data_IF_209454103093
#
_entry.id   IF_209454103093
#
_cell.length_a   1.000
_cell.length_b   1.000
_cell.length_c   1.000
_cell.angle_alpha   90.00
_cell.angle_beta   90.00
_cell.angle_gamma   90.00
#
_symmetry.space_group_name_H-M   'P 1'
#
loop_
_entity.id
_entity.type
_entity.pdbx_description
1 polymer ?
#
# COMPACT_ATOMS: atom_id res chain seq x y z
N UNK A 1 39.69 24.80 -52.61
CA UNK A 1 37.99 24.75 -52.29
C UNK A 1 37.83 23.45 -52.27
N UNK A 2 38.20 22.27 -52.42
CA UNK A 2 37.97 20.96 -52.54
C UNK A 2 38.51 20.27 -51.15
N UNK A 3 39.56 20.90 -50.34
CA UNK A 3 39.75 20.43 -49.53
C UNK A 3 38.99 20.81 -48.14
N UNK A 4 38.41 22.01 -47.91
CA UNK A 4 37.96 22.45 -47.04
C UNK A 4 36.40 21.72 -47.45
N UNK A 5 35.79 21.29 -48.40
CA UNK A 5 34.76 20.57 -48.71
C UNK A 5 34.76 18.61 -48.19
N UNK A 6 35.79 18.37 -48.67
CA UNK A 6 36.67 17.00 -47.92
C UNK A 6 36.70 16.73 -46.23
N UNK A 7 37.07 18.20 -45.92
CA UNK A 7 36.82 18.52 -43.92
C UNK A 7 35.75 18.20 -43.72
N UNK A 8 34.87 19.16 -44.37
CA UNK A 8 33.07 19.18 -43.25
C UNK A 8 32.31 18.01 -43.93
N UNK A 9 32.64 16.99 -44.56
CA UNK A 9 32.02 15.98 -44.88
C UNK A 9 32.49 14.97 -44.19
N UNK A 10 33.48 14.83 -43.62
CA UNK A 10 34.80 13.98 -42.79
C UNK A 10 34.11 14.65 -41.69
N UNK A 11 34.21 15.92 -41.17
CA UNK A 11 33.66 16.49 -40.07
C UNK A 11 32.37 15.54 -39.62
N UNK A 12 31.18 15.81 -40.54
CA UNK A 12 30.19 15.43 -40.51
C UNK A 12 29.57 13.80 -40.20
N UNK A 13 30.70 12.88 -40.71
CA UNK A 13 30.53 12.11 -40.73
C UNK A 13 31.37 11.29 -39.57
N UNK A 14 32.19 11.94 -39.00
CA UNK A 14 32.76 11.36 -37.43
C UNK A 14 31.97 11.82 -36.89
N UNK A 15 31.29 13.67 -36.90
CA UNK A 15 30.32 13.56 -35.71
C UNK A 15 28.89 12.43 -35.71
N UNK A 16 28.55 12.04 -36.79
CA UNK A 16 27.19 11.03 -37.10
C UNK A 16 27.46 9.61 -36.40
N UNK A 17 28.99 9.83 -36.80
CA UNK A 17 29.64 8.45 -35.69
C UNK A 17 29.61 8.57 -34.45
N UNK A 18 29.66 8.94 -33.69
CA UNK A 18 29.65 9.69 -32.15
C UNK A 18 28.40 10.03 -31.83
N UNK A 19 27.18 10.75 -32.75
CA UNK A 19 26.18 10.44 -31.91
C UNK A 19 25.04 9.13 -32.09
N UNK A 20 25.42 8.57 -33.14
CA UNK A 20 24.65 7.02 -33.68
C UNK A 20 25.64 5.91 -32.28
N UNK A 21 26.62 5.86 -31.88
CA UNK A 21 27.45 5.28 -31.02
C UNK A 21 26.52 6.02 -29.24
N UNK A 22 26.17 7.04 -29.28
CA UNK A 22 26.09 7.49 -27.79
C UNK A 22 24.65 7.43 -28.24
N UNK A 23 23.28 7.31 -29.31
CA UNK A 23 21.94 6.61 -28.89
C UNK A 23 21.74 5.13 -28.93
N UNK A 24 22.52 3.83 -28.85
CA UNK A 24 22.52 3.00 -28.55
C UNK A 24 21.76 2.70 -27.16
N UNK A 25 23.29 3.05 -25.76
CA UNK A 25 22.30 3.13 -24.73
C UNK A 25 21.22 3.95 -24.00
N UNK A 26 20.72 4.75 -24.57
CA UNK A 26 19.68 5.86 -24.52
C UNK A 26 18.19 4.42 -25.07
N UNK A 27 18.39 4.33 -26.04
CA UNK A 27 17.39 3.29 -27.12
C UNK A 27 16.67 2.02 -26.01
N UNK A 28 18.21 1.79 -25.72
CA UNK A 28 18.40 0.51 -24.70
C UNK A 28 17.59 0.70 -23.54
N UNK A 29 17.61 1.93 -23.13
CA UNK A 29 17.53 1.94 -21.12
C UNK A 29 15.87 2.37 -21.33
N UNK A 30 15.53 3.05 -22.98
CA UNK A 30 14.14 3.45 -23.46
C UNK A 30 13.31 1.76 -23.29
N UNK A 31 13.52 1.21 -23.86
CA UNK A 31 12.97 0.01 -24.37
C UNK A 31 12.92 -0.77 -22.86
N UNK A 32 14.13 -0.83 -22.08
CA UNK A 32 13.87 -1.54 -20.74
C UNK A 32 12.71 -1.17 -19.85
N UNK A 33 12.67 0.32 -19.55
CA UNK A 33 11.99 1.00 -19.03
C UNK A 33 10.43 0.95 -19.55
N UNK A 34 10.16 0.94 -20.81
CA UNK A 34 9.07 0.69 -21.46
C UNK A 34 8.39 -0.96 -21.09
N UNK A 35 9.55 -1.73 -21.37
CA UNK A 35 9.11 -3.50 -20.78
C UNK A 35 8.71 -3.85 -19.12
N UNK A 36 9.39 -2.79 -18.04
CA UNK A 36 9.63 -2.48 -16.72
C UNK A 36 8.25 -2.14 -16.78
N UNK A 37 8.02 -0.71 -17.67
CA UNK A 37 6.55 -0.15 -17.23
C UNK A 37 5.12 -1.12 -17.03
N UNK A 38 4.99 -1.34 -18.26
CA UNK A 38 4.56 -2.74 -19.33
C UNK A 38 3.98 -3.80 -17.90
N UNK A 39 5.42 -4.55 -17.81
CA UNK A 39 5.32 -5.55 -16.43
C UNK A 39 5.02 -4.63 -15.26
N UNK A 40 4.85 -4.01 -14.70
CA UNK A 40 4.87 -3.23 -13.52
C UNK A 40 3.56 -2.82 -13.70
N UNK A 41 3.15 -2.16 -14.92
CA UNK A 41 1.59 -2.09 -14.88
C UNK A 41 0.58 -3.11 -14.71
N UNK A 42 0.82 -4.34 -15.58
CA UNK A 42 -0.02 -5.40 -15.48
C UNK A 42 0.07 -5.74 -14.03
N UNK A 43 1.23 -6.07 -13.06
CA UNK A 43 1.29 -6.53 -11.84
C UNK A 43 0.43 -6.09 -10.88
N UNK A 44 0.54 -4.43 -11.56
CA UNK A 44 -0.05 -3.28 -10.76
C UNK A 44 -1.63 -3.32 -10.52
N UNK A 45 -1.87 -3.20 -11.74
CA UNK A 45 -3.37 -4.04 -12.05
C UNK A 45 -3.83 -4.85 -11.81
N UNK A 46 -3.35 -6.00 -12.12
CA UNK A 46 -3.95 -7.07 -11.71
C UNK A 46 -4.19 -7.33 -9.58
N UNK A 47 -3.55 -6.69 -8.88
CA UNK A 47 -3.41 -7.04 -7.62
C UNK A 47 -4.17 -5.72 -7.52
N UNK A 48 -4.55 -4.71 -7.90
CA UNK A 48 -5.88 -3.54 -7.75
C UNK A 48 -6.85 -4.55 -8.29
N UNK A 49 -6.64 -4.74 -9.38
CA UNK A 49 -8.32 -6.09 -9.64
C UNK A 49 -8.42 -6.97 -8.63
N UNK A 50 -7.72 -7.60 -7.91
CA UNK A 50 -7.67 -8.55 -7.11
C UNK A 50 -8.35 -8.26 -5.78
N UNK A 51 -7.96 -6.53 -5.22
CA UNK A 51 -8.16 -6.00 -3.80
C UNK A 51 -9.48 -5.59 -4.25
N UNK A 52 -10.02 -5.13 -5.17
CA UNK A 52 -10.77 -4.14 -5.20
C UNK A 52 -12.16 -5.54 -5.42
N UNK A 53 -11.81 -6.60 -6.01
CA UNK A 53 -12.52 -7.45 -6.23
C UNK A 53 -12.85 -8.64 -4.45
N UNK A 54 -11.90 -8.52 -4.00
CA UNK A 54 -11.65 -8.89 -2.49
C UNK A 54 -12.37 -8.17 -1.00
N UNK A 55 -12.34 -6.85 -2.15
CA UNK A 55 -13.40 -5.40 -0.89
C UNK A 55 -14.79 -5.42 -1.31
N UNK A 56 -15.03 -6.27 -2.29
CA UNK A 56 -16.62 -6.46 -3.07
C UNK A 56 -17.35 -5.36 -3.23
N UNK A 57 -16.57 -4.70 -4.17
CA UNK A 57 -16.33 -3.39 -4.82
C UNK A 57 -17.24 -3.45 -6.06
N UNK A 58 -17.56 -4.65 -6.41
CA UNK A 58 -18.33 -4.67 -7.60
C UNK A 58 -19.92 -4.72 -7.19
N UNK A 59 -19.83 -5.31 -6.06
CA UNK A 59 -21.13 -5.34 -5.14
C UNK A 59 -21.94 -4.00 -4.89
N UNK A 60 -21.00 -3.52 -4.08
CA UNK A 60 -21.31 -1.88 -3.14
C UNK A 60 -21.61 -1.29 -4.36
N UNK A 61 -20.75 -0.78 -5.66
CA UNK A 61 -20.45 0.30 -6.65
C UNK A 61 -22.24 0.04 -7.24
N UNK A 62 -22.69 -1.13 -7.18
CA UNK A 62 -23.78 -1.86 -7.92
C UNK A 62 -24.92 -0.76 -6.98
N UNK A 63 -24.54 -0.66 -5.57
CA UNK A 63 -25.92 0.15 -4.78
C UNK A 63 -25.37 1.12 -4.41
N UNK A 64 -24.30 1.93 -5.16
CA UNK A 64 -24.42 3.33 -4.94
C UNK A 64 -24.89 4.05 -6.48
N UNK A 65 -24.92 2.91 -6.99
CA UNK A 65 -25.53 3.78 -8.52
C UNK A 65 -24.56 3.92 -9.47
N UNK A 66 -23.41 3.33 -9.13
CA UNK A 66 -22.25 3.76 -10.20
C UNK A 66 -21.77 3.01 -11.18
N UNK A 67 -21.98 2.07 -11.25
CA UNK A 67 -22.73 1.03 -12.17
C UNK A 67 -23.26 1.15 -13.30
N UNK A 68 -24.30 1.77 -13.22
CA UNK A 68 -25.06 2.64 -13.86
C UNK A 68 -24.98 3.60 -14.76
N UNK A 69 -24.00 5.53 -13.96
CA UNK A 69 -23.35 6.01 -14.54
C UNK A 69 -22.21 5.50 -15.10
N UNK A 70 -21.43 4.38 -14.79
CA UNK A 70 -20.56 3.88 -15.70
C UNK A 70 -20.91 3.07 -17.38
N UNK A 71 -22.41 2.35 -17.00
CA UNK A 71 -22.84 1.84 -18.05
C UNK A 71 -23.70 3.26 -19.04
N UNK A 72 -23.91 4.49 -18.75
CA UNK A 72 -24.60 5.46 -19.26
C UNK A 72 -23.06 6.00 -20.14
N UNK A 73 -21.70 5.84 -19.89
CA UNK A 73 -20.82 6.59 -20.26
C UNK A 73 -20.14 5.05 -21.30
N UNK A 74 -20.74 3.96 -21.34
CA UNK A 74 -20.38 3.49 -22.00
C UNK A 74 -19.22 1.87 -21.78
N UNK A 75 -18.75 2.23 -20.46
CA UNK A 75 -18.09 1.42 -19.96
C UNK A 75 -18.93 -0.25 -19.60
N UNK A 76 -19.05 -1.02 -20.29
CA UNK A 76 -19.87 -2.16 -20.10
C UNK A 76 -18.78 -3.31 -18.73
N UNK A 77 -17.89 -2.67 -18.62
CA UNK A 77 -16.65 -3.56 -17.85
C UNK A 77 -17.17 -3.16 -15.82
N UNK A 78 -16.76 -4.22 -15.69
CA UNK A 78 -16.81 -3.92 -14.15
C UNK A 78 -15.86 -3.24 -13.44
N UNK A 79 -16.58 -2.09 -12.35
CA UNK A 79 -15.44 -0.80 -11.31
C UNK A 79 -13.95 -1.32 -11.17
N UNK A 80 -14.04 -3.02 -11.02
CA UNK A 80 -13.00 -3.46 -10.59
C UNK A 80 -12.07 -3.33 -11.63
N UNK A 81 -12.33 -3.51 -12.79
CA UNK A 81 -11.82 -3.92 -14.10
C UNK A 81 -11.22 -2.73 -15.02
N UNK A 82 -12.18 -1.24 -14.66
CA UNK A 82 -11.87 -0.18 -14.85
C UNK A 82 -10.72 0.35 -13.75
N UNK A 83 -10.81 0.21 -12.80
CA UNK A 83 -9.63 0.76 -11.81
C UNK A 83 -8.69 -0.15 -12.17
N UNK A 84 -8.75 -1.66 -12.37
CA UNK A 84 -7.43 -2.62 -13.11
C UNK A 84 -6.88 -1.70 -14.31
N UNK A 85 -7.55 -1.16 -15.07
CA UNK A 85 -6.99 -0.81 -16.66
C UNK A 85 -6.39 0.47 -16.35
N UNK A 86 -7.09 1.08 -15.76
CA UNK A 86 -6.38 2.97 -15.12
C UNK A 86 -5.33 3.00 -14.52
N UNK A 87 -5.32 2.03 -13.27
CA UNK A 87 -4.04 1.87 -12.79
C UNK A 87 -2.91 1.26 -13.40
N UNK A 88 -2.91 0.52 -14.63
CA UNK A 88 -2.07 -0.61 -15.44
C UNK A 88 -1.67 0.63 -16.53
N UNK A 89 -2.88 1.66 -17.38
CA UNK A 89 -2.18 2.26 -17.85
C UNK A 89 -1.80 3.69 -17.61
N UNK A 90 -1.60 3.69 -16.01
CA UNK A 90 -1.11 5.05 -15.66
C UNK A 90 0.06 4.89 -15.57
N UNK A 91 0.66 3.51 -14.63
CA UNK A 91 2.24 3.13 -14.33
C UNK A 91 2.63 3.04 -15.86
N UNK A 92 2.34 2.54 -17.14
CA UNK A 92 2.46 2.02 -18.19
C UNK A 92 3.01 3.96 -18.69
N UNK A 93 2.21 4.78 -18.55
CA UNK A 93 2.42 6.13 -19.14
C UNK A 93 3.80 6.84 -18.49
N UNK A 94 3.76 6.70 -17.42
CA UNK A 94 4.87 7.29 -16.10
C UNK A 94 6.10 6.96 -16.95
N UNK A 95 6.18 5.27 -16.84
CA UNK A 95 7.42 4.26 -17.57
C UNK A 95 7.42 4.98 -18.83
N UNK A 96 6.91 5.34 -19.76
CA UNK A 96 6.78 5.69 -21.02
C UNK A 96 7.31 6.95 -21.17
N UNK A 97 6.88 7.81 -20.42
CA UNK A 97 7.71 9.74 -19.99
C UNK A 97 8.97 9.60 -19.84
N UNK A 98 9.27 8.38 -18.75
CA UNK A 98 10.71 8.15 -18.49
C UNK A 98 11.49 7.66 -19.70
N UNK A 99 11.07 6.49 -20.46
CA UNK A 99 11.73 6.20 -21.63
C UNK A 99 11.73 7.21 -22.87
N UNK A 100 11.05 8.42 -23.02
CA UNK A 100 11.14 9.37 -23.40
C UNK A 100 11.81 10.48 -23.53
N UNK A 101 12.36 10.73 -22.10
CA UNK A 101 13.43 11.64 -21.35
C UNK A 101 15.02 10.50 -21.57
N UNK A 102 14.60 9.09 -21.31
CA UNK A 102 15.84 8.51 -21.44
C UNK A 102 16.74 8.52 -23.24
N UNK A 103 15.92 8.91 -23.95
CA UNK A 103 15.93 9.18 -25.43
C UNK A 103 16.84 10.65 -25.54
N UNK A 104 16.13 11.64 -25.07
CA UNK A 104 16.58 13.14 -25.13
C UNK A 104 18.04 13.25 -24.43
N UNK A 105 18.88 12.54 -23.66
CA UNK A 105 19.90 12.82 -23.06
C UNK A 105 20.92 11.70 -23.88
N UNK A 106 21.94 12.00 -24.83
CA UNK A 106 23.34 11.41 -25.22
C UNK A 106 24.16 11.36 -23.78
N UNK A 107 24.20 10.10 -23.11
CA UNK A 107 25.44 10.37 -22.42
C UNK A 107 24.89 9.97 -20.91
N UNK A 108 23.36 10.24 -20.48
CA UNK A 108 22.67 10.59 -19.38
C UNK A 108 22.95 9.27 -18.24
N UNK A 109 23.34 9.53 -17.43
CA UNK A 109 23.65 8.98 -15.75
C UNK A 109 22.71 8.55 -15.53
N UNK A 110 21.25 9.44 -15.69
CA UNK A 110 20.02 9.29 -15.03
C UNK A 110 18.99 8.05 -15.68
N UNK A 111 19.32 7.61 -16.53
CA UNK A 111 18.37 6.58 -16.61
C UNK A 111 18.40 5.42 -15.90
N UNK A 112 19.87 5.06 -15.91
CA UNK A 112 20.53 3.85 -15.36
C UNK A 112 20.37 4.11 -13.32
N UNK A 113 20.15 5.59 -12.55
CA UNK A 113 20.17 5.39 -11.73
C UNK A 113 18.54 5.77 -11.42
N UNK A 114 17.89 5.62 -11.90
CA UNK A 114 16.45 5.75 -11.88
C UNK A 114 16.25 4.04 -11.96
N UNK A 115 16.25 3.82 -12.76
CA UNK A 115 16.29 1.68 -12.59
C UNK A 115 16.84 1.41 -11.77
N UNK A 116 17.30 1.63 -11.34
CA UNK A 116 18.54 1.18 -10.06
C UNK A 116 18.16 1.31 -8.41
N UNK A 117 17.24 2.70 -8.66
CA UNK A 117 16.44 3.24 -7.30
C UNK A 117 14.70 2.11 -7.72
N UNK A 118 14.20 2.63 -8.83
CA UNK A 118 12.71 2.00 -8.97
C UNK A 118 12.66 0.35 -8.54
N UNK A 119 12.76 -0.34 -9.20
CA UNK A 119 13.54 -1.22 -9.80
C UNK A 119 13.04 -2.46 -8.35
N UNK A 120 14.24 -2.21 -7.46
CA UNK A 120 13.67 -2.63 -6.39
C UNK A 120 12.56 -1.86 -4.83
N UNK A 121 12.64 -0.80 -5.31
CA UNK A 121 11.21 -0.22 -4.24
C UNK A 121 10.14 -0.89 -5.44
N UNK A 122 9.83 -0.90 -6.60
CA UNK A 122 8.67 -1.51 -6.71
C UNK A 122 8.32 -2.83 -6.79
N UNK A 123 9.66 -3.86 -6.72
CA UNK A 123 9.60 -5.07 -6.35
C UNK A 123 9.17 -5.32 -4.81
N UNK A 124 9.89 -4.55 -3.74
CA UNK A 124 9.63 -4.40 -2.55
C UNK A 124 8.22 -4.01 -2.15
N UNK A 125 7.70 -2.92 -2.90
CA UNK A 125 6.49 -2.78 -2.63
C UNK A 125 5.27 -3.25 -3.27
N UNK A 126 5.60 -4.51 -4.05
CA UNK A 126 4.73 -5.88 -4.59
C UNK A 126 4.91 -7.21 -3.60
N UNK A 127 6.29 -6.98 -3.31
CA UNK A 127 6.28 -8.32 -2.12
C UNK A 127 5.64 -7.34 -0.64
N UNK A 128 5.63 -6.60 -0.29
CA UNK A 128 5.18 -5.99 1.30
C UNK A 128 3.32 -6.22 0.87
N UNK A 129 2.82 -6.02 -0.88
CA UNK A 129 0.98 -5.96 -0.43
C UNK A 129 1.14 -7.46 -0.57
N UNK A 130 1.80 -8.45 -1.46
CA UNK A 130 1.71 -10.21 -1.00
C UNK A 130 1.65 -10.80 0.14
N UNK A 131 2.68 -10.23 0.89
CA UNK A 131 2.65 -10.72 2.11
C UNK A 131 1.78 -10.14 2.87
N UNK A 132 1.74 -9.13 3.15
CA UNK A 132 0.76 -7.96 3.62
C UNK A 132 -1.03 -9.10 3.04
N UNK A 133 -1.25 -9.07 1.93
CA UNK A 133 -2.16 -9.59 1.34
C UNK A 133 -2.82 -11.12 3.03
N UNK A 134 -1.83 -12.10 2.38
CA UNK A 134 -1.40 -13.43 3.11
C UNK A 134 -1.68 -12.80 4.74
N UNK A 135 -0.62 -12.35 5.34
CA UNK A 135 -0.84 -11.96 6.50
C UNK A 135 -2.30 -11.20 6.98
N UNK A 136 -2.97 -10.67 6.04
CA UNK A 136 -4.29 -9.86 6.31
C UNK A 136 -5.32 -11.02 6.48
N UNK A 137 -5.29 -11.98 5.41
CA UNK A 137 -6.46 -13.37 5.70
C UNK A 137 -5.90 -14.22 6.88
N UNK A 138 -4.53 -14.54 7.40
CA UNK A 138 -4.14 -14.98 8.56
C UNK A 138 -4.65 -14.03 9.78
N UNK A 139 -4.19 -12.70 10.23
CA UNK A 139 -4.55 -12.43 11.00
C UNK A 139 -6.00 -12.56 11.00
N UNK A 140 -6.53 -11.88 10.02
CA UNK A 140 -8.54 -12.00 10.54
C UNK A 140 -8.76 -13.67 10.97
N UNK A 141 -8.47 -14.69 10.16
CA UNK A 141 -8.93 -15.27 10.90
C UNK A 141 -8.58 -16.10 12.45
N UNK A 142 -7.54 -15.54 12.59
CA UNK A 142 -6.64 -15.55 14.19
C UNK A 142 -7.93 -14.96 14.59
N UNK A 143 -8.11 -13.76 14.54
CA UNK A 143 -8.59 -12.64 15.90
C UNK A 143 -9.97 -13.13 15.56
N UNK A 144 -11.15 -13.86 14.32
CA UNK A 144 -12.41 -14.53 14.41
C UNK A 144 -12.13 -15.59 15.06
N UNK A 145 -11.43 -16.40 15.31
CA UNK A 145 -11.06 -18.03 16.21
C UNK A 145 -10.97 -17.00 17.57
N UNK A 146 -10.22 -16.09 18.06
CA UNK A 146 -10.50 -16.05 19.51
C UNK A 146 -11.00 -15.10 20.02
N UNK A 147 -11.86 -14.00 19.36
CA UNK A 147 -13.01 -13.80 19.27
C UNK A 147 -14.59 -14.86 19.33
N UNK A 148 -14.60 -15.82 18.58
CA UNK A 148 -15.59 -16.88 18.78
C UNK A 148 -15.35 -17.73 20.44
N UNK A 149 -14.25 -17.86 20.23
CA UNK A 149 -13.94 -18.37 21.73
C UNK A 149 -13.86 -17.73 23.25
N UNK A 150 -14.14 -16.25 23.03
CA UNK A 150 -14.18 -15.49 23.83
C UNK A 150 -15.55 -14.99 23.96
N UNK A 151 -16.85 -15.98 23.02
CA UNK A 151 -17.74 -15.68 23.40
C UNK A 151 -18.20 -14.14 23.31
N UNK A 152 -17.20 -13.48 22.37
CA UNK A 152 -17.96 -11.95 21.69
C UNK A 152 -18.76 -11.85 20.88
N UNK A 153 -20.17 -11.04 21.04
CA UNK A 153 -21.35 -11.09 20.19
C UNK A 153 -20.95 -10.98 18.50
N UNK A 154 -19.89 -9.73 18.66
CA UNK A 154 -19.72 -9.33 17.26
C UNK A 154 -18.00 -9.57 16.47
N UNK A 155 -17.80 -11.11 16.79
CA UNK A 155 -16.40 -11.35 16.49
C UNK A 155 -15.94 -11.29 14.63
N UNK A 156 -17.14 -11.27 14.14
CA UNK A 156 -16.86 -11.25 12.55
C UNK A 156 -16.63 -9.98 12.35
N UNK A 157 -16.94 -8.85 13.00
CA UNK A 157 -16.40 -7.46 12.86
C UNK A 157 -15.42 -7.28 13.32
N UNK A 158 -14.50 -7.66 14.46
CA UNK A 158 -13.20 -7.55 15.00
C UNK A 158 -12.54 -7.95 14.36
N UNK A 159 -12.52 -9.58 13.36
CA UNK A 159 -11.89 -10.35 12.49
C UNK A 159 -11.62 -9.41 10.96
N UNK A 160 -12.77 -8.65 10.81
CA UNK A 160 -12.82 -8.15 9.73
C UNK A 160 -11.65 -6.64 9.98
N UNK A 161 -12.43 -5.48 11.16
CA UNK A 161 -11.18 -4.93 11.18
C UNK A 161 -9.52 -5.04 11.36
N UNK A 162 -9.10 -5.95 12.06
CA UNK A 162 -7.95 -6.54 11.99
C UNK A 162 -7.64 -6.99 10.69
N UNK A 163 -8.32 -7.84 9.92
CA UNK A 163 -8.00 -8.06 8.38
C UNK A 163 -7.76 -6.21 7.49
N UNK A 164 -8.79 -5.28 7.52
CA UNK A 164 -8.36 -4.02 7.23
C UNK A 164 -7.58 -3.12 7.91
N UNK A 165 -6.99 -3.28 8.74
CA UNK A 165 -5.58 -2.82 9.56
C UNK A 165 -4.34 -3.53 8.84
N UNK A 166 -4.40 -4.51 8.68
CA UNK A 166 -3.15 -5.04 8.40
C UNK A 166 -3.30 -4.78 6.77
N UNK A 167 -4.11 -4.85 5.88
CA UNK A 167 -4.43 -4.13 4.35
C UNK A 167 -3.97 -2.89 4.45
N UNK A 168 -4.61 -1.82 5.13
CA UNK A 168 -4.58 -0.55 5.60
C UNK A 168 -2.88 -0.41 5.78
N UNK A 169 -2.19 -0.96 6.48
CA UNK A 169 -0.78 -0.82 6.55
C UNK A 169 0.40 -1.47 5.61
N UNK A 170 0.21 -2.64 4.59
CA UNK A 170 0.61 -2.89 3.93
C UNK A 170 0.55 -1.99 2.76
N UNK A 171 -0.53 -1.44 2.36
CA UNK A 171 -0.71 -0.43 1.92
C UNK A 171 -0.14 0.67 1.67
N UNK A 172 -0.24 1.66 2.76
CA UNK A 172 0.62 2.36 3.39
C UNK A 172 2.22 2.33 3.04
N UNK A 173 2.68 0.97 4.03
CA UNK A 173 3.99 0.97 3.42
C UNK A 173 4.53 0.57 2.22
N UNK A 174 3.39 -0.23 1.41
CA UNK A 174 4.01 -0.28 0.08
C UNK A 174 4.02 1.14 -0.90
N UNK A 175 3.14 2.15 -0.37
CA UNK A 175 2.98 3.67 -1.25
C UNK A 175 4.73 4.19 -0.72
N UNK A 176 4.94 4.14 0.68
CA UNK A 176 6.19 4.51 1.11
C UNK A 176 7.35 4.06 0.32
N UNK A 177 7.10 2.51 -0.07
CA UNK A 177 8.56 2.27 -0.68
C UNK A 177 8.29 2.56 -1.97
N UNK A 178 7.29 2.68 -2.69
CA UNK A 178 7.67 3.43 -3.94
C UNK A 178 7.90 4.81 -4.20
N UNK A 179 8.39 5.53 -2.99
CA UNK A 179 8.51 6.74 -3.06
C UNK A 179 7.83 7.86 -3.12
N UNK A 180 6.20 7.30 -3.51
CA UNK A 180 5.12 8.06 -3.63
C UNK A 180 4.74 8.73 -1.88
N UNK A 181 5.05 9.99 -2.15
CA UNK A 181 3.69 11.13 -1.11
C UNK A 181 4.48 10.66 0.47
N UNK A 182 5.54 10.07 0.39
CA UNK A 182 6.18 8.88 1.51
C UNK A 182 5.34 9.74 2.72
N UNK A 183 6.17 11.39 2.98
CA UNK A 183 5.88 12.24 3.72
C UNK A 183 4.25 12.35 4.36
N UNK A 184 3.56 12.69 3.27
CA UNK A 184 2.19 12.49 3.23
C UNK A 184 1.17 11.59 3.95
N UNK A 185 1.34 10.54 3.18
CA UNK A 185 1.32 8.97 3.58
C UNK A 185 1.76 8.77 5.01
N UNK A 186 2.62 8.85 5.55
CA UNK A 186 3.04 8.57 7.40
C UNK A 186 2.44 9.45 8.10
N UNK A 187 2.42 11.17 7.39
CA UNK A 187 1.26 12.07 8.38
C UNK A 187 -0.13 11.79 8.42
N UNK A 188 -0.76 10.98 7.18
CA UNK A 188 -2.16 10.98 6.95
C UNK A 188 -2.36 9.41 7.76
N UNK A 189 -1.60 8.72 7.68
CA UNK A 189 -1.72 7.35 7.93
C UNK A 189 -1.31 7.41 9.84
N UNK A 190 -0.63 8.46 10.16
CA UNK A 190 -0.07 8.69 11.86
C UNK A 190 -1.61 9.13 12.37
N UNK A 191 -2.01 10.46 12.09
CA UNK A 191 -3.04 11.33 11.89
C UNK A 191 -4.02 10.23 12.62
N UNK A 192 -4.88 9.86 11.29
CA UNK A 192 -5.81 8.64 11.19
C UNK A 192 -5.61 7.76 12.24
N UNK A 193 -4.90 6.63 12.57
CA UNK A 193 -4.10 5.56 13.59
C UNK A 193 -4.48 6.86 15.04
N UNK A 194 -3.47 7.33 15.26
CA UNK A 194 -3.59 8.08 15.82
C UNK A 194 -4.55 8.78 16.80
N UNK A 195 -5.73 8.77 15.78
CA UNK A 195 -7.05 9.45 15.82
C UNK A 195 -7.81 8.13 16.40
N UNK A 196 -7.85 6.95 16.16
CA UNK A 196 -8.52 6.02 16.15
C UNK A 196 -8.21 5.67 17.44
N UNK A 197 -6.74 5.30 18.16
CA UNK A 197 -6.24 4.82 19.37
C UNK A 197 -6.80 6.16 20.19
N UNK A 198 -6.90 6.90 20.18
CA UNK A 198 -6.83 8.21 21.16
C UNK A 198 -8.33 7.82 21.27
N UNK A 199 -9.37 7.89 20.30
CA UNK A 199 -10.85 7.50 20.45
C UNK A 199 -11.18 6.23 20.98
N UNK A 200 -10.51 5.31 20.63
CA UNK A 200 -10.58 3.93 21.85
C UNK A 200 -9.87 3.96 23.07
N UNK A 201 -9.22 4.80 23.22
CA UNK A 201 -8.64 5.24 24.91
C UNK A 201 -9.54 6.12 25.31
N UNK A 202 -9.71 7.02 25.35
CA UNK A 202 -10.65 7.74 25.76
C UNK A 202 -12.86 7.19 25.69
N UNK A 203 -12.39 6.06 25.00
CA UNK A 203 -13.95 5.33 25.03
C UNK A 203 -13.79 4.07 26.18
N UNK A 204 -12.94 3.65 25.98
CA UNK A 204 -12.28 2.85 27.12
C UNK A 204 -11.97 3.49 28.47
N UNK A 205 -11.38 4.36 28.41
CA UNK A 205 -11.36 4.89 29.92
C UNK A 205 -12.26 5.60 30.71
N UNK A 206 -13.41 6.67 29.67
CA UNK A 206 -14.50 6.93 30.01
C UNK A 206 -15.66 5.60 30.42
N UNK A 207 -15.76 4.89 29.54
CA UNK A 207 -16.91 3.94 29.77
C UNK A 207 -16.62 2.79 30.79
N UNK A 208 -14.59 2.33 31.17
CA UNK A 208 -14.94 1.73 32.05
C UNK A 208 -14.41 2.11 33.35
N UNK A 209 -14.98 3.72 33.70
CA UNK A 209 -14.49 4.32 34.84
C UNK A 209 -15.45 3.49 36.22
N UNK A 210 -17.11 3.14 35.67
CA UNK A 210 -17.64 2.34 37.00
C UNK A 210 -16.79 1.04 37.31
N UNK A 211 -16.40 0.14 36.04
CA UNK A 211 -15.99 -0.98 36.32
C UNK A 211 -14.43 -0.70 37.38
N UNK A 212 -13.79 0.18 36.74
CA UNK A 212 -12.66 0.13 37.14
C UNK A 212 -12.42 0.78 39.08
N UNK A 213 -13.75 1.78 39.36
CA UNK A 213 -13.94 2.15 40.59
C UNK A 213 -14.36 1.22 41.09
N UNK A 214 -15.67 -0.31 40.83
CA UNK A 214 -15.48 -1.43 41.53
C UNK A 214 -14.97 -2.20 42.03
N UNK A 215 -13.93 -1.97 41.07
CA UNK A 215 -13.07 -3.80 41.55
C UNK A 215 -12.11 -2.60 42.64
N UNK A 216 -11.39 -1.56 42.70
CA UNK A 216 -10.72 -0.82 43.12
C UNK A 216 -11.34 -0.90 44.12
N UNK A 217 -12.90 -0.37 45.00
CA UNK A 217 -13.78 -0.87 46.08
C UNK A 217 -13.43 -2.02 46.48
N UNK A 218 -13.73 -3.09 45.63
CA UNK A 218 -13.86 -4.33 46.29
C UNK A 218 -11.82 -4.87 46.48
N UNK A 219 -11.11 -4.36 46.03
CA UNK A 219 -9.53 -4.61 46.21
C UNK A 219 -9.53 -3.78 47.78
N UNK A 220 -9.77 -2.74 47.93
CA UNK A 220 -9.68 -1.94 49.45
C UNK A 220 -10.40 -2.57 50.29
N UNK A 221 -11.72 -2.83 50.44
CA UNK A 221 -12.53 -3.45 51.35
C UNK A 221 -11.98 -4.82 51.46
N UNK A 222 -11.37 -5.65 51.14
CA UNK A 222 -10.08 -6.66 51.22
C UNK A 222 -9.12 -7.00 52.66
N UNK A 223 -9.53 -5.52 53.25
CA UNK A 223 -8.82 -5.65 54.60
C UNK A 223 -8.86 -6.12 55.67
N UNK A 224 -8.02 -6.99 56.93
CA UNK A 224 -8.02 -8.62 57.18
C UNK A 224 -9.04 -8.72 58.26
N UNK A 225 -9.44 -10.41 57.53
CA UNK A 225 -10.37 -11.17 58.26
C UNK A 225 -10.14 -11.05 60.11
N UNK A 226 -10.69 -10.49 60.88
CA UNK A 226 -10.82 -10.55 62.29
C UNK A 226 -10.32 -11.63 62.49
N UNK A 227 -8.72 -11.57 63.38
CA UNK A 227 -8.24 -13.22 63.94
C UNK A 227 -9.37 -13.34 64.38
N UNK A 228 -9.26 -15.36 64.46
CA UNK A 228 -10.03 -15.72 65.28
C UNK A 228 -10.01 -15.85 66.47
N UNK A 229 -11.08 -15.30 67.43
CA UNK A 229 -10.31 -14.90 69.09
C UNK A 229 -10.91 -16.47 69.74
N UNK A 230 -9.40 -16.98 69.64
CA UNK A 230 -8.87 -18.28 70.96
C UNK A 230 -10.07 -18.06 71.73
N UNK A 231 -11.12 -18.81 71.85
CA UNK A 231 -12.21 -19.07 72.64
C UNK A 231 -10.90 -20.40 73.72
N UNK A 232 -10.52 -19.47 74.60
CA UNK A 232 -9.58 -20.10 75.63
C UNK A 232 -10.51 -20.57 76.42
N UNK A 233 -11.27 -21.88 76.55
CA UNK A 233 -11.75 -23.09 77.36
C UNK A 233 -10.97 -23.05 78.58
N UNK A 234 -11.31 -22.04 79.68
CA UNK A 234 -10.55 -22.73 80.58
C UNK A 234 -11.49 -23.39 81.49
N UNK A 235 -10.54 -24.41 81.58
CA UNK A 235 -11.52 -25.96 82.47
C UNK A 235 -10.94 -25.32 84.05
#
# INVERSE_FOLDING_TARGET
MTDFWYGLVLAAIRNAGVTLKAVIPSVLAMLVLLLAGGVLGWIAGALVGRLARAVDLDRRSGAWGLTTALTRAGVARPPSQALRLLVGWGIFVIFATMGVDALAIPGAPGATGILMRLLPSVLAALLILLVGALLANFVGQAALIAAVNAGLPEARFLARAARWAVLLFAGATALTELGIGRDMVLIAFGVTFGGIVLSLALAFGLGGRDLARNILESRLRREPAPEPRETVSHL
#
